data_IF_730571485220
#
_entry.id   IF_730571485220
#
_cell.length_a   1.000
_cell.length_b   1.000
_cell.length_c   1.000
_cell.angle_alpha   90.00
_cell.angle_beta   90.00
_cell.angle_gamma   90.00
#
_symmetry.space_group_name_H-M   'P 1'
#
loop_
_entity.id
_entity.type
_entity.pdbx_description
1 polymer ?
#
# COMPACT_ATOMS: atom_id res chain seq x y z
N UNK A 1 15.53 -22.91 37.99
CA UNK A 1 14.93 -23.17 36.68
C UNK A 1 14.18 -22.03 36.05
N UNK A 2 14.35 -21.35 35.60
CA UNK A 2 13.59 -20.45 35.12
C UNK A 2 12.20 -21.07 34.34
N UNK A 3 11.28 -20.90 34.99
CA UNK A 3 9.86 -21.29 33.93
C UNK A 3 9.50 -20.30 32.74
N UNK A 4 9.85 -20.42 31.39
CA UNK A 4 9.43 -20.06 30.39
C UNK A 4 7.94 -19.96 30.93
N UNK A 5 7.28 -18.71 30.68
CA UNK A 5 6.16 -18.75 30.56
C UNK A 5 5.63 -18.62 29.23
N UNK A 6 4.76 -19.36 28.70
CA UNK A 6 4.47 -20.08 27.60
C UNK A 6 3.22 -18.81 27.51
N UNK A 7 3.67 -17.37 26.23
CA UNK A 7 2.87 -16.99 26.37
C UNK A 7 1.82 -17.15 25.25
N UNK A 8 0.50 -16.99 25.74
CA UNK A 8 -0.73 -16.77 24.63
C UNK A 8 -0.83 -16.09 23.30
N UNK A 9 -1.34 -16.39 21.81
CA UNK A 9 -1.40 -15.49 21.19
C UNK A 9 -1.90 -14.35 21.18
N UNK A 10 -2.92 -14.73 22.05
CA UNK A 10 -4.01 -12.86 22.43
C UNK A 10 -2.65 -12.05 23.47
N UNK A 11 -1.57 -12.88 24.18
CA UNK A 11 -1.00 -12.03 25.26
C UNK A 11 0.09 -11.44 23.98
N UNK A 12 0.32 -12.43 23.39
CA UNK A 12 1.74 -11.48 21.98
C UNK A 12 0.80 -10.41 20.99
N UNK A 13 -0.55 -11.03 20.81
CA UNK A 13 -1.24 -9.59 19.47
C UNK A 13 -1.35 -8.93 21.07
N UNK A 14 -1.73 -8.43 22.16
CA UNK A 14 -2.28 -7.83 22.97
C UNK A 14 -0.57 -6.87 23.31
N UNK A 15 0.77 -7.67 23.66
CA UNK A 15 2.20 -7.09 23.29
C UNK A 15 2.13 -5.72 21.97
N UNK A 16 1.94 -7.12 20.84
CA UNK A 16 1.96 -6.12 19.33
C UNK A 16 1.56 -5.15 19.36
N UNK A 17 0.17 -4.84 19.87
CA UNK A 17 -0.97 -3.82 19.81
C UNK A 17 -0.38 -2.71 20.33
N UNK A 18 0.25 -2.91 21.61
CA UNK A 18 1.07 -1.92 22.75
C UNK A 18 1.50 -1.65 22.08
N UNK A 19 2.99 -1.83 21.27
CA UNK A 19 4.10 -1.23 21.23
C UNK A 19 3.75 -0.57 19.71
N UNK A 20 2.60 -0.68 18.77
CA UNK A 20 2.16 -0.01 17.50
C UNK A 20 1.88 1.15 17.94
N UNK A 21 0.70 0.89 19.36
CA UNK A 21 0.16 2.19 19.50
C UNK A 21 1.21 2.96 20.44
N UNK A 22 2.33 2.76 21.30
CA UNK A 22 3.11 3.74 22.42
C UNK A 22 4.28 3.37 21.92
N UNK A 23 4.85 2.49 21.13
CA UNK A 23 6.39 2.79 20.76
C UNK A 23 6.55 1.84 19.17
N UNK A 24 6.41 2.89 18.52
CA UNK A 24 6.77 2.73 16.99
C UNK A 24 7.89 2.18 16.74
N UNK A 25 8.86 2.54 17.36
CA UNK A 25 10.42 1.78 17.41
C UNK A 25 10.32 0.83 17.17
N UNK A 26 10.25 0.13 18.93
CA UNK A 26 10.20 -1.42 19.01
C UNK A 26 9.09 -2.15 17.70
N UNK A 27 8.05 -1.35 17.76
CA UNK A 27 7.59 -2.08 16.09
C UNK A 27 7.96 -2.41 15.44
N UNK A 28 8.56 -1.50 14.51
CA UNK A 28 9.56 -1.22 13.47
C UNK A 28 10.38 -3.11 13.29
N UNK A 29 11.28 -2.62 15.09
CA UNK A 29 12.11 -3.82 15.11
C UNK A 29 11.57 -5.44 14.87
N UNK A 30 10.39 -5.36 15.71
CA UNK A 30 9.78 -6.77 15.63
C UNK A 30 9.00 -7.11 14.05
N UNK A 31 8.58 -6.00 13.40
CA UNK A 31 8.72 -6.19 12.10
C UNK A 31 9.46 -6.84 11.22
N UNK A 32 10.94 -6.04 11.55
CA UNK A 32 12.19 -6.88 10.78
C UNK A 32 12.22 -8.16 11.24
N UNK A 33 12.36 -8.47 12.75
CA UNK A 33 12.69 -9.60 13.30
C UNK A 33 11.79 -10.89 12.72
N UNK A 34 10.17 -10.94 12.84
CA UNK A 34 9.21 -11.46 12.35
C UNK A 34 8.89 -12.03 11.37
N UNK A 35 8.98 -11.15 10.24
CA UNK A 35 8.12 -11.09 8.84
C UNK A 35 9.93 -11.27 7.87
N UNK A 36 9.90 -12.58 7.91
CA UNK A 36 11.24 -13.22 6.98
C UNK A 36 10.50 -13.04 5.19
N UNK A 37 11.14 -11.64 4.91
CA UNK A 37 10.57 -11.27 3.29
C UNK A 37 11.42 -12.50 2.17
N UNK A 38 11.93 -12.90 2.46
CA UNK A 38 13.05 -13.82 1.48
C UNK A 38 12.30 -15.20 1.36
N UNK A 39 11.47 -15.36 2.27
CA UNK A 39 10.43 -17.07 2.60
C UNK A 39 9.10 -16.19 1.67
N UNK A 40 8.48 -15.26 1.63
CA UNK A 40 6.89 -14.75 0.80
C UNK A 40 7.18 -14.14 0.25
N UNK A 41 8.60 -13.58 -0.46
CA UNK A 41 8.69 -12.89 -2.26
C UNK A 41 8.82 -13.95 -2.79
N UNK A 42 8.00 -14.13 -4.12
CA UNK A 42 8.85 -15.21 -5.02
C UNK A 42 9.77 -14.98 -6.28
N UNK A 43 10.54 -16.04 -6.32
CA UNK A 43 11.72 -16.11 -6.75
C UNK A 43 11.45 -15.29 -8.17
N UNK A 44 10.21 -15.32 -8.68
CA UNK A 44 9.35 -14.86 -9.94
C UNK A 44 9.29 -13.51 -10.28
N UNK A 45 8.71 -12.76 -8.58
CA UNK A 45 8.81 -11.98 -8.59
C UNK A 45 10.21 -10.75 -8.43
N UNK A 46 11.46 -11.49 -7.99
CA UNK A 46 12.45 -10.96 -7.84
C UNK A 46 13.15 -10.72 -9.30
N UNK A 47 12.59 -12.14 -10.05
CA UNK A 47 13.53 -11.94 -11.07
C UNK A 47 12.89 -10.80 -12.28
N UNK A 48 11.74 -10.77 -12.62
CA UNK A 48 10.69 -10.01 -13.14
C UNK A 48 11.55 -8.38 -13.03
N UNK A 49 11.53 -8.29 -11.42
CA UNK A 49 11.98 -7.00 -11.40
C UNK A 49 13.76 -6.71 -11.31
N UNK A 50 14.15 -7.54 -11.52
CA UNK A 50 15.97 -7.39 -11.86
C UNK A 50 15.74 -7.66 -13.62
N UNK A 51 14.50 -8.11 -14.23
CA UNK A 51 14.72 -8.26 -15.55
C UNK A 51 15.50 -7.33 -16.52
N UNK A 52 16.29 -7.31 -16.73
CA UNK A 52 16.40 -6.07 -18.20
C UNK A 52 15.73 -5.45 -19.21
N UNK A 53 14.58 -4.44 -18.42
CA UNK A 53 13.96 -3.44 -19.14
C UNK A 53 14.06 -2.05 -19.98
N UNK A 54 15.56 -2.20 -19.61
CA UNK A 54 16.23 -0.74 -19.64
C UNK A 54 17.47 -0.42 -18.97
N UNK A 55 17.67 1.22 -18.38
CA UNK A 55 18.81 1.50 -17.27
C UNK A 55 18.38 0.46 -16.39
N UNK A 56 20.02 -0.16 -15.57
CA UNK A 56 19.15 -0.77 -14.50
C UNK A 56 18.80 -0.32 -13.64
N UNK A 57 17.80 -1.16 -12.95
CA UNK A 57 17.36 -0.19 -11.84
C UNK A 57 18.50 -0.32 -10.03
N UNK A 58 18.54 0.27 -9.86
CA UNK A 58 18.89 0.60 -8.42
C UNK A 58 18.66 -0.72 -7.56
N UNK A 59 19.35 -1.32 -6.67
CA UNK A 59 18.93 -2.37 -5.86
C UNK A 59 17.98 -2.01 -4.77
N UNK A 60 16.57 -1.49 -5.25
CA UNK A 60 15.71 -1.05 -4.26
C UNK A 60 14.57 -1.81 -4.32
N UNK A 61 14.53 -3.47 -4.60
CA UNK A 61 13.36 -3.98 -4.18
C UNK A 61 12.89 -3.97 -2.91
N UNK A 62 13.62 -4.64 -2.27
CA UNK A 62 13.59 -5.24 -0.54
C UNK A 62 12.78 -3.43 0.10
N UNK A 63 13.77 -2.37 -0.49
CA UNK A 63 13.27 -1.03 0.18
C UNK A 63 11.26 -0.56 -0.32
N UNK A 64 11.75 -0.56 -1.83
CA UNK A 64 10.17 -0.10 -1.98
C UNK A 64 9.25 -1.09 -1.79
N UNK A 65 9.60 -2.68 -1.61
CA UNK A 65 8.39 -3.14 -0.69
C UNK A 65 8.20 -3.01 0.74
N UNK A 66 8.93 -2.95 1.08
CA UNK A 66 8.77 -2.74 3.16
C UNK A 66 8.13 -1.49 3.09
N UNK A 67 8.81 -0.30 1.95
CA UNK A 67 7.58 1.22 2.16
C UNK A 67 6.53 0.84 1.66
N UNK A 68 6.53 0.08 1.13
CA UNK A 68 5.07 -0.41 0.54
C UNK A 68 3.58 -1.15 1.88
N UNK A 69 4.49 -1.72 2.41
CA UNK A 69 3.85 -2.54 3.71
C UNK A 69 3.53 -1.63 4.76
N UNK A 70 4.84 -0.76 5.00
CA UNK A 70 4.82 0.65 6.03
C UNK A 70 3.60 1.41 5.35
N UNK A 71 3.29 1.83 4.29
CA UNK A 71 2.22 2.43 3.75
C UNK A 71 0.99 1.73 3.96
N UNK A 72 0.94 0.24 4.04
CA UNK A 72 -0.64 -0.10 3.93
C UNK A 72 -0.61 -0.11 5.62
N UNK A 73 0.35 -0.92 6.69
CA UNK A 73 0.22 -0.70 8.47
C UNK A 73 -0.38 0.41 8.82
N UNK A 74 0.17 1.56 8.56
CA UNK A 74 0.18 2.60 9.33
C UNK A 74 -0.94 3.69 8.68
N UNK A 75 -1.84 2.70 7.81
CA UNK A 75 -2.64 2.68 6.90
C UNK A 75 -2.25 4.63 6.12
N UNK A 76 -1.33 4.75 5.24
CA UNK A 76 -0.50 6.05 4.97
C UNK A 76 -1.41 6.22 3.63
N UNK A 77 -1.88 7.25 3.44
CA UNK A 77 -3.26 7.47 1.92
C UNK A 77 -2.62 7.64 0.67
N UNK A 78 -1.66 8.29 1.28
CA UNK A 78 -0.74 8.80 -0.61
C UNK A 78 0.83 8.54 -0.43
N UNK A 79 1.08 8.27 -1.77
CA UNK A 79 3.11 8.18 -1.74
C UNK A 79 3.43 9.48 -1.06
N UNK A 80 2.73 10.54 -2.01
CA UNK A 80 3.29 11.78 -1.20
C UNK A 80 3.35 12.08 0.40
N UNK A 81 2.39 11.61 0.87
CA UNK A 81 2.69 11.44 2.41
C UNK A 81 3.66 10.28 3.31
N UNK A 82 3.33 9.17 2.05
CA UNK A 82 4.48 8.59 2.41
C UNK A 82 6.00 8.97 2.52
N UNK A 83 6.34 9.61 0.94
CA UNK A 83 7.51 10.49 0.48
C UNK A 83 8.15 11.33 2.21
N UNK A 84 7.14 12.08 2.82
CA UNK A 84 7.25 13.07 3.17
C UNK A 84 7.70 12.37 4.76
N UNK A 85 6.93 10.91 5.08
CA UNK A 85 7.47 10.61 6.59
C UNK A 85 8.78 9.82 6.17
N UNK A 86 8.84 9.31 5.35
CA UNK A 86 10.53 8.82 4.79
C UNK A 86 11.42 9.98 4.62
N UNK A 87 11.01 10.99 4.68
CA UNK A 87 12.10 11.90 4.77
C UNK A 87 12.58 12.73 6.04
N UNK A 88 10.91 12.74 7.13
CA UNK A 88 11.47 13.21 8.18
C UNK A 88 11.77 12.15 9.07
N UNK A 89 11.36 10.61 8.95
CA UNK A 89 11.81 9.89 10.14
C UNK A 89 12.88 9.22 9.79
N UNK A 90 14.14 9.36 10.34
CA UNK A 90 15.30 8.03 9.69
C UNK A 90 15.36 6.66 10.05
N UNK A 91 14.06 6.03 11.39
CA UNK A 91 13.41 5.14 11.25
C UNK A 91 12.82 4.43 10.82
N UNK A 92 12.15 5.17 10.14
CA UNK A 92 11.79 4.74 8.81
C UNK A 92 12.19 4.65 7.66
N UNK A 93 13.40 5.22 7.40
CA UNK A 93 14.19 5.19 5.86
C UNK A 93 14.95 3.94 6.47
N UNK A 94 15.74 3.90 8.10
CA UNK A 94 16.55 2.70 8.05
C UNK A 94 16.02 1.61 8.00
N UNK A 95 14.32 1.18 8.74
CA UNK A 95 13.40 -0.19 8.28
C UNK A 95 13.52 -0.25 7.00
N UNK A 96 13.43 0.82 6.28
CA UNK A 96 13.44 0.04 5.19
C UNK A 96 14.07 -0.42 3.96
N UNK A 97 15.59 0.67 4.56
CA UNK A 97 16.45 0.44 3.79
C UNK A 97 17.01 1.60 2.94
N UNK A 98 16.61 2.61 3.03
CA UNK A 98 16.82 3.70 1.98
C UNK A 98 17.92 4.75 2.33
N UNK A 99 19.41 4.80 1.64
CA UNK A 99 20.09 5.46 1.52
C UNK A 99 19.28 7.20 1.04
N UNK A 100 18.28 7.04 0.19
CA UNK A 100 17.97 7.98 -0.50
C UNK A 100 16.71 7.89 -1.17
N UNK A 101 15.40 8.52 -0.25
CA UNK A 101 14.19 8.69 -0.59
C UNK A 101 13.77 8.88 -2.14
N UNK A 102 12.89 7.49 -2.71
CA UNK A 102 13.03 7.24 -4.01
C UNK A 102 11.93 8.81 -4.65
N UNK A 103 11.64 9.23 -5.77
CA UNK A 103 10.54 10.30 -5.90
C UNK A 103 9.38 9.51 -5.96
N UNK A 104 8.11 10.59 -5.91
CA UNK A 104 7.06 9.82 -6.06
C UNK A 104 6.60 8.89 -7.58
N UNK A 105 7.53 9.28 -8.55
CA UNK A 105 7.06 8.39 -10.07
C UNK A 105 7.89 7.30 -10.11
N UNK A 106 8.79 6.87 -9.00
CA UNK A 106 8.90 5.42 -8.79
C UNK A 106 8.42 4.55 -7.77
N UNK A 107 7.89 4.97 -6.79
CA UNK A 107 6.79 4.60 -6.14
C UNK A 107 5.59 4.06 -6.83
N UNK A 108 4.97 5.19 -8.25
CA UNK A 108 3.95 5.19 -8.60
C UNK A 108 4.44 3.53 -9.89
N UNK A 109 5.59 3.75 -10.27
CA UNK A 109 5.91 2.98 -11.41
C UNK A 109 6.27 1.38 -10.51
N UNK A 110 6.53 1.37 -9.57
CA UNK A 110 6.85 -0.04 -8.94
C UNK A 110 5.37 -0.66 -8.71
N UNK A 111 4.67 0.30 -7.91
CA UNK A 111 3.34 -0.24 -7.99
C UNK A 111 2.16 -0.80 -9.19
N UNK A 112 2.52 -0.25 -10.40
CA UNK A 112 2.05 -0.18 -11.73
C UNK A 112 2.27 -1.40 -12.53
N UNK A 113 4.01 -1.66 -12.07
CA UNK A 113 4.80 -2.16 -13.67
C UNK A 113 4.73 -3.99 -12.56
N UNK A 114 4.81 -3.92 -11.02
CA UNK A 114 4.66 -5.09 -10.65
C UNK A 114 3.31 -5.83 -10.10
N UNK A 115 2.41 -4.83 -10.57
CA UNK A 115 0.69 -5.13 -9.78
C UNK A 115 0.66 -6.55 -9.71
N UNK A 116 0.73 -7.45 -11.24
CA UNK A 116 0.47 -8.69 -10.59
C UNK A 116 1.74 -9.44 -9.90
N UNK A 117 2.95 -9.53 -9.78
CA UNK A 117 3.39 -10.16 -9.02
C UNK A 117 3.17 -9.88 -7.72
N UNK A 118 3.22 -8.66 -7.04
CA UNK A 118 2.67 -8.20 -5.59
C UNK A 118 1.37 -8.85 -5.32
N UNK A 119 0.26 -8.66 -6.21
CA UNK A 119 -1.13 -9.88 -5.90
C UNK A 119 -0.17 -11.16 -5.37
N UNK A 120 0.42 -11.99 -6.49
CA UNK A 120 0.61 -13.56 -6.49
C UNK A 120 1.75 -13.65 -5.19
N UNK A 121 2.31 -12.46 -4.89
CA UNK A 121 2.86 -12.59 -3.51
C UNK A 121 1.94 -12.52 -2.32
N UNK A 122 0.95 -11.51 -2.33
CA UNK A 122 -0.09 -11.88 -1.16
C UNK A 122 -1.35 -12.77 -1.27
N UNK A 123 -1.36 -13.57 -2.59
CA UNK A 123 -2.15 -14.66 -2.66
C UNK A 123 -1.10 -15.75 -2.41
N UNK A 124 0.05 -15.85 -2.34
CA UNK A 124 0.91 -16.97 -1.38
C UNK A 124 0.97 -16.95 0.04
N UNK A 125 0.91 -15.32 0.63
CA UNK A 125 0.83 -15.18 2.20
C UNK A 125 -0.49 -15.72 2.57
N UNK A 126 -1.25 -15.39 1.57
CA UNK A 126 -2.72 -16.20 2.15
C UNK A 126 -2.50 -18.10 2.41
N UNK A 127 -1.69 -18.41 1.12
CA UNK A 127 -1.94 -20.21 1.31
C UNK A 127 -0.99 -20.52 2.37
N UNK A 128 0.56 -19.43 3.20
CA UNK A 128 0.79 -20.05 3.87
C UNK A 128 -0.09 -19.72 5.15
N UNK A 129 -1.01 -18.81 5.58
CA UNK A 129 -1.50 -18.30 6.82
C UNK A 129 -3.06 -18.96 7.30
N UNK A 130 -3.55 -19.23 6.14
CA UNK A 130 -4.77 -19.63 5.78
C UNK A 130 -4.86 -21.09 6.80
N UNK A 131 -3.92 -21.91 6.69
CA UNK A 131 -3.72 -23.35 7.31
C UNK A 131 -3.21 -22.92 8.84
N UNK A 132 -2.72 -22.31 9.55
CA UNK A 132 -2.31 -21.43 10.52
C UNK A 132 -3.58 -20.88 11.50
N UNK A 133 -4.52 -20.40 10.51
CA UNK A 133 -5.69 -19.38 11.06
C UNK A 133 -7.02 -20.72 11.30
N UNK A 134 -7.03 -21.50 10.15
CA UNK A 134 -7.87 -22.87 10.02
C UNK A 134 -7.02 -23.99 11.56
N UNK A 135 -6.22 -24.11 12.00
CA UNK A 135 -5.93 -24.42 13.16
C UNK A 135 -6.20 -23.73 14.70
N UNK A 136 -6.59 -22.35 14.83
CA UNK A 136 -6.77 -21.70 15.94
C UNK A 136 -7.71 -21.71 16.16
N UNK A 137 -9.25 -21.47 15.08
CA UNK A 137 -10.42 -21.68 14.81
C UNK A 137 -10.69 -21.31 13.59
N UNK A 138 -11.50 -22.60 13.14
CA UNK A 138 -12.16 -23.28 11.75
C UNK A 138 -13.32 -21.86 11.64
N UNK A 139 -13.82 -21.96 12.70
CA UNK A 139 -15.07 -21.10 12.44
C UNK A 139 -14.74 -19.45 12.43
N UNK A 140 -14.14 -18.90 12.97
CA UNK A 140 -13.39 -18.05 12.72
C UNK A 140 -12.62 -17.62 11.53
N UNK A 141 -12.04 -18.51 11.18
CA UNK A 141 -10.88 -18.66 9.52
C UNK A 141 -11.81 -18.86 8.60
N UNK A 142 -13.39 -19.67 8.78
CA UNK A 142 -14.50 -19.38 7.74
C UNK A 142 -14.76 -18.18 7.41
N UNK A 143 -14.68 -17.20 8.59
CA UNK A 143 -15.82 -15.72 8.85
C UNK A 143 -14.44 -14.52 8.18
N UNK A 144 -13.82 -15.24 8.12
CA UNK A 144 -12.74 -14.11 7.75
C UNK A 144 -12.97 -13.51 6.05
N UNK A 145 -13.88 -12.76 6.05
CA UNK A 145 -14.09 -11.81 5.18
C UNK A 145 -13.05 -10.78 4.86
N UNK A 146 -12.88 -10.71 3.64
CA UNK A 146 -11.23 -9.53 3.41
C UNK A 146 -12.55 -8.00 3.69
N UNK A 147 -12.50 -7.55 4.74
CA UNK A 147 -12.45 -6.48 4.91
C UNK A 147 -12.61 -4.76 3.68
N UNK A 148 -13.35 -5.01 2.80
CA UNK A 148 -13.71 -4.45 1.66
C UNK A 148 -13.74 -2.65 1.47
N UNK A 149 -14.21 -2.60 2.71
CA UNK A 149 -14.54 -1.44 3.02
C UNK A 149 -13.68 0.01 3.05
N UNK A 150 -11.71 -0.81 3.16
CA UNK A 150 -10.88 0.31 2.41
C UNK A 150 -10.59 0.02 0.58
N UNK A 151 -11.32 -0.08 0.18
CA UNK A 151 -11.21 -0.21 -1.14
C UNK A 151 -12.31 0.15 -2.03
N UNK A 152 -11.35 1.74 -2.39
CA UNK A 152 -12.27 2.58 -3.34
C UNK A 152 -12.22 2.10 -4.64
N UNK A 153 -13.44 1.56 -4.97
CA UNK A 153 -13.86 1.28 -6.60
C UNK A 153 -13.11 2.43 -7.46
N UNK A 154 -12.07 2.28 -8.37
CA UNK A 154 -11.39 2.94 -9.39
C UNK A 154 -12.59 3.18 -10.65
N UNK A 155 -14.08 3.66 -10.00
CA UNK A 155 -14.57 4.68 -10.90
C UNK A 155 -13.69 6.00 -11.23
N UNK A 156 -14.53 5.95 -13.23
CA UNK A 156 -13.59 6.71 -14.04
C UNK A 156 -14.02 8.85 -13.69
N UNK A 157 -15.60 8.20 -13.03
CA UNK A 157 -16.34 9.30 -12.20
C UNK A 157 -15.17 10.06 -11.06
N UNK A 158 -14.59 8.88 -10.38
CA UNK A 158 -13.82 9.31 -9.05
C UNK A 158 -12.87 10.22 -9.58
N UNK A 159 -12.21 9.87 -10.50
CA UNK A 159 -10.56 10.77 -10.78
C UNK A 159 -10.84 12.08 -11.43
N UNK A 160 -10.01 12.96 -10.69
CA UNK A 160 -10.18 14.65 -10.19
C UNK A 160 -9.85 14.22 -12.22
N UNK A 161 -8.76 13.82 -12.81
CA UNK A 161 -8.40 14.06 -14.25
C UNK A 161 -10.03 13.65 -15.16
N UNK A 162 -11.00 12.70 -14.85
CA UNK A 162 -12.00 12.90 -15.59
C UNK A 162 -13.10 14.06 -15.72
N UNK A 163 -13.07 14.34 -14.25
CA UNK A 163 -13.83 15.88 -14.00
C UNK A 163 -13.24 17.17 -14.57
N UNK A 164 -12.10 17.20 -14.50
CA UNK A 164 -11.21 18.49 -15.21
C UNK A 164 -11.58 17.84 -17.25
N UNK A 165 -11.33 17.04 -17.67
CA UNK A 165 -12.20 16.39 -18.78
C UNK A 165 -13.28 17.21 -19.40
N UNK A 166 -13.97 16.87 -18.75
CA UNK A 166 -15.46 16.98 -18.73
C UNK A 166 -16.02 18.75 -18.22
N UNK A 167 -15.16 19.34 -17.26
CA UNK A 167 -15.22 20.75 -17.30
C UNK A 167 -14.56 21.96 -18.40
N UNK A 168 -13.67 20.78 -19.19
CA UNK A 168 -13.20 21.56 -20.73
C UNK A 168 -13.74 21.21 -21.74
N UNK A 169 -14.03 19.91 -21.75
CA UNK A 169 -15.49 20.00 -22.45
C UNK A 169 -16.82 20.66 -22.96
N UNK A 170 -17.78 21.04 -21.38
CA UNK A 170 -18.37 21.84 -21.18
C UNK A 170 -18.19 23.27 -21.61
N UNK A 171 -17.01 23.71 -21.59
CA UNK A 171 -16.13 24.87 -21.61
C UNK A 171 -16.21 25.21 -22.92
N UNK A 172 -15.94 24.23 -23.66
CA UNK A 172 -15.63 24.25 -25.12
C UNK A 172 -16.94 24.42 -25.68
N UNK A 173 -17.91 23.84 -24.97
CA UNK A 173 -19.55 23.53 -25.86
C UNK A 173 -20.05 25.48 -25.61
N UNK A 174 -20.51 25.71 -24.38
CA UNK A 174 -20.57 26.94 -24.22
C UNK A 174 -20.09 28.09 -24.86
N UNK A 175 -18.26 27.82 -24.97
CA UNK A 175 -18.14 29.18 -26.16
C UNK A 175 -18.55 28.89 -27.51
N UNK A 176 -18.77 27.60 -28.05
CA UNK A 176 -19.16 27.40 -29.23
C UNK A 176 -20.58 28.31 -29.83
N UNK A 177 -21.38 27.67 -28.72
CA UNK A 177 -22.98 28.14 -28.72
C UNK A 177 -23.60 29.70 -27.82
N UNK A 178 -21.85 30.33 -27.57
CA UNK A 178 -22.08 31.74 -27.12
C UNK A 178 -23.37 31.88 -26.24
N UNK A 179 -22.78 30.65 -24.90
CA UNK A 179 -24.18 31.35 -23.73
C UNK A 179 -23.29 32.10 -22.82
N UNK A 180 -24.11 33.08 -22.01
CA UNK A 180 -23.67 33.53 -21.11
C UNK A 180 -22.52 33.40 -20.39
N UNK A 181 -21.56 34.01 -19.93
CA UNK A 181 -20.89 33.78 -18.37
C UNK A 181 -21.08 33.52 -17.20
N UNK A 182 -22.28 33.46 -16.90
CA UNK A 182 -22.93 32.60 -16.35
C UNK A 182 -23.26 30.55 -16.04
N UNK A 183 -22.42 30.23 -17.35
CA UNK A 183 -22.66 28.94 -17.69
C UNK A 183 -21.67 28.33 -17.20
N UNK A 184 -22.40 27.69 -15.51
CA UNK A 184 -21.56 26.96 -14.73
C UNK A 184 -21.15 25.40 -14.73
N UNK A 185 -20.01 25.41 -15.90
CA UNK A 185 -19.76 24.07 -16.24
C UNK A 185 -18.91 23.46 -15.45
N UNK A 186 -18.68 23.90 -14.04
CA UNK A 186 -18.48 23.22 -12.75
C UNK A 186 -19.47 22.76 -11.82
N UNK A 187 -20.77 22.98 -11.71
CA UNK A 187 -21.70 23.13 -11.43
C UNK A 187 -22.72 21.96 -12.58
N UNK A 188 -22.18 21.87 -13.45
CA UNK A 188 -22.77 21.33 -14.72
C UNK A 188 -22.04 19.70 -14.76
N UNK A 189 -21.04 19.66 -14.58
CA UNK A 189 -19.91 18.52 -14.47
C UNK A 189 -20.29 17.82 -13.15
N UNK A 190 -20.70 17.97 -11.87
CA UNK A 190 -21.27 17.85 -10.28
C UNK A 190 -22.23 16.66 -11.26
N UNK A 191 -23.22 17.16 -11.92
CA UNK A 191 -24.13 16.71 -12.19
C UNK A 191 -24.23 15.15 -13.53
N UNK A 192 -22.96 15.33 -13.83
CA UNK A 192 -22.75 14.29 -14.80
C UNK A 192 -21.83 12.97 -14.22
N UNK A 193 -21.15 13.23 -13.34
CA UNK A 193 -20.43 12.13 -12.31
C UNK A 193 -21.28 11.88 -11.45
#
# INVERSE_FOLDING_TARGET
MITHKQLTLAEVFDDCQNKFDNDKYQFLELLDEAINLDEIVPVSLISHFHARTGRPRKHQFYPMLKALLIQRIFSIPTDSLLIIFLKFSQELRDFCGFDVVPDASKFTRFKQDFLPDLQSMFDHLVDLTEPICQKLDPALASMTIFDTSGIEAWVTENNPKYANRIIKQLKAFAKAHNFDKNYAGSKLAFMYI
#
